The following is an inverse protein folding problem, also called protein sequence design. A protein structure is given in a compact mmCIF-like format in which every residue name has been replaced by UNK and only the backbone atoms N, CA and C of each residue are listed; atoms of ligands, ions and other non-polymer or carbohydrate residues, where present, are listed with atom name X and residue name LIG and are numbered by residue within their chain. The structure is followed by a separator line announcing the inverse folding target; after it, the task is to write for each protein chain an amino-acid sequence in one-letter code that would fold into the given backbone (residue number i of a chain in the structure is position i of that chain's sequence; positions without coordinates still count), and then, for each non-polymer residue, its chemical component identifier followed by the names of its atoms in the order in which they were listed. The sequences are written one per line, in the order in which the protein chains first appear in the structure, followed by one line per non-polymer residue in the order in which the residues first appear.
data_IF_495459364808
#
_entry.id   IF_495459364808
#
_cell.length_a   1.000
_cell.length_b   1.000
_cell.length_c   1.000
_cell.angle_alpha   90.00
_cell.angle_beta   90.00
_cell.angle_gamma   90.00
#
_symmetry.space_group_name_H-M   'P 1'
#
loop_
_entity.id
_entity.type
_entity.pdbx_description
1 polymer ?
#
# COMPACT_ATOMS: atom_id res chain seq x y z
N UNK A 1 6.81 14.09 18.85
CA UNK A 1 6.21 13.24 19.31
C UNK A 1 7.06 12.35 19.98
N UNK A 2 6.43 11.87 21.58
CA UNK A 2 8.11 11.23 22.51
C UNK A 2 7.22 9.93 22.37
N UNK A 3 7.70 8.52 22.33
CA UNK A 3 7.82 7.56 22.54
C UNK A 3 6.47 7.05 23.20
N UNK A 4 6.15 7.63 23.92
CA UNK A 4 4.95 7.16 24.76
C UNK A 4 3.50 7.61 23.89
N UNK A 5 3.39 8.96 23.58
CA UNK A 5 2.93 9.46 22.63
C UNK A 5 2.34 8.64 21.41
N UNK A 6 3.52 8.10 20.62
CA UNK A 6 3.65 7.23 19.46
C UNK A 6 2.69 5.84 19.89
N UNK A 7 2.86 5.10 21.26
CA UNK A 7 2.72 4.08 21.72
C UNK A 7 1.23 3.98 21.89
N UNK A 8 0.47 5.75 22.48
CA UNK A 8 -0.81 5.79 23.04
C UNK A 8 -1.87 5.82 21.20
N UNK A 9 -1.03 6.51 20.55
CA UNK A 9 -1.83 6.72 19.18
C UNK A 9 -1.95 4.97 18.52
N UNK A 10 -0.33 4.29 18.36
CA UNK A 10 -0.90 3.16 17.09
C UNK A 10 -1.69 2.53 18.76
N UNK A 11 -1.70 1.95 19.91
CA UNK A 11 -2.89 1.65 20.63
C UNK A 11 -4.41 1.63 20.25
N UNK A 12 -4.53 3.23 19.86
CA UNK A 12 -5.57 3.71 20.02
C UNK A 12 -6.38 3.59 18.74
N UNK A 13 -4.98 3.38 17.51
CA UNK A 13 -4.93 2.93 16.05
C UNK A 13 -6.04 1.24 16.08
N UNK A 14 -4.92 0.63 16.67
CA UNK A 14 -5.18 -1.06 17.42
C UNK A 14 -6.36 -1.21 18.06
N UNK A 15 -7.33 -0.61 18.40
CA UNK A 15 -8.64 -0.61 19.17
C UNK A 15 -9.68 -0.63 17.69
N UNK A 16 -9.25 -0.33 16.85
CA UNK A 16 -10.58 -0.34 15.35
C UNK A 16 -10.08 -0.24 14.42
N UNK A 17 -8.51 -1.03 14.21
CA UNK A 17 -8.18 -1.66 13.10
C UNK A 17 -7.25 -2.77 13.19
N UNK A 18 -7.35 -3.77 12.55
CA UNK A 18 -5.97 -4.40 12.43
C UNK A 18 -5.39 -4.24 10.99
N UNK A 19 -4.16 -4.99 11.44
CA UNK A 19 -3.10 -5.04 10.71
C UNK A 19 -2.27 -5.86 10.34
N UNK A 20 -2.14 -6.37 9.01
CA UNK A 20 -1.92 -7.92 8.90
C UNK A 20 -0.99 -7.85 7.87
N UNK A 21 -0.29 -8.72 7.86
CA UNK A 21 0.97 -9.46 6.16
C UNK A 21 -0.62 -10.03 5.73
N UNK A 22 -0.62 -9.26 3.93
CA UNK A 22 -1.57 -9.85 3.25
C UNK A 22 -0.52 -10.71 2.01
N UNK A 23 -0.40 -12.51 2.89
CA UNK A 23 0.20 -13.39 2.22
C UNK A 23 -0.92 -14.29 1.23
N UNK A 24 -2.14 -14.14 1.76
CA UNK A 24 -3.07 -15.02 1.07
C UNK A 24 -3.74 -14.32 0.05
N UNK A 25 -3.73 -14.97 -1.20
CA UNK A 25 -4.23 -14.18 -2.26
C UNK A 25 -5.78 -13.52 -2.24
N UNK A 26 -6.29 -13.60 -1.14
CA UNK A 26 -7.71 -12.82 -1.08
C UNK A 26 -6.94 -11.16 -0.63
N UNK A 27 -6.43 -11.61 0.66
CA UNK A 27 -5.41 -10.66 1.44
C UNK A 27 -4.99 -9.07 0.42
N UNK A 28 -3.93 -10.26 -0.88
CA UNK A 28 -3.29 -9.34 -1.97
C UNK A 28 -4.48 -8.71 -2.61
N UNK A 29 -5.57 -9.36 -2.98
CA UNK A 29 -6.22 -9.14 -3.74
C UNK A 29 -7.40 -7.90 -3.18
N UNK A 30 -6.95 -7.94 -1.95
CA UNK A 30 -8.07 -6.64 -1.14
C UNK A 30 -6.87 -5.23 -1.35
N UNK A 31 -5.34 -5.63 -0.98
CA UNK A 31 -4.85 -4.54 -1.17
C UNK A 31 -4.89 -3.70 -2.62
N UNK A 32 -4.59 -4.65 -3.84
CA UNK A 32 -4.95 -4.26 -5.15
C UNK A 32 -5.97 -3.44 -5.27
N UNK A 33 -7.20 -3.67 -4.82
CA UNK A 33 -8.64 -3.13 -4.71
C UNK A 33 -8.18 -2.02 -4.68
N UNK A 34 -7.81 -1.57 -2.80
CA UNK A 34 -7.67 -0.61 -2.03
C UNK A 34 -7.01 0.52 -3.39
N UNK A 35 -5.80 -0.29 -3.71
CA UNK A 35 -4.82 0.66 -4.83
C UNK A 35 -5.51 1.24 -5.87
N UNK A 36 -6.70 0.53 -6.35
CA UNK A 36 -7.18 0.75 -7.70
C UNK A 36 -8.37 2.05 -7.42
N UNK A 37 -9.01 1.77 -6.25
CA UNK A 37 -10.02 3.08 -5.81
C UNK A 37 -9.52 4.24 -5.61
N UNK A 38 -8.38 4.23 -4.47
CA UNK A 38 -7.55 5.63 -4.26
C UNK A 38 -6.40 5.84 -5.44
N UNK A 39 -5.80 5.05 -6.66
CA UNK A 39 -5.20 5.70 -7.34
C UNK A 39 -5.83 6.23 -8.89
N UNK A 40 -6.78 5.18 -9.17
CA UNK A 40 -7.46 5.16 -10.28
C UNK A 40 -8.73 5.90 -10.42
N UNK A 41 -9.57 5.81 -9.61
CA UNK A 41 -10.78 6.58 -8.84
C UNK A 41 -10.66 7.38 -8.53
N UNK A 42 -10.18 7.68 -7.23
CA UNK A 42 -10.16 8.78 -6.29
C UNK A 42 -9.13 10.14 -7.06
N UNK A 43 -7.44 9.79 -7.19
CA UNK A 43 -6.96 10.56 -7.26
C UNK A 43 -6.61 10.62 -8.90
N UNK A 44 -7.06 9.50 -9.73
CA UNK A 44 -6.76 9.84 -11.26
C UNK A 44 -4.83 9.52 -11.34
N UNK A 45 -4.34 8.98 -10.89
CA UNK A 45 -3.34 8.81 -10.87
C UNK A 45 -2.54 7.93 -12.22
N UNK A 46 -3.23 6.60 -11.91
CA UNK A 46 -3.25 5.96 -13.00
C UNK A 46 -4.84 6.03 -13.86
N UNK A 47 -4.63 5.44 -15.04
CA UNK A 47 -5.97 4.98 -16.19
C UNK A 47 -6.44 3.99 -15.55
N UNK A 48 -7.51 4.07 -15.11
CA UNK A 48 -8.75 2.99 -14.56
C UNK A 48 -8.79 1.80 -15.32
N UNK A 49 -8.99 2.19 -16.97
CA UNK A 49 -8.79 1.38 -18.02
C UNK A 49 -7.89 0.25 -18.10
N UNK A 50 -6.76 0.82 -17.40
CA UNK A 50 -5.36 0.00 -17.87
C UNK A 50 -5.59 -1.29 -16.45
N UNK A 51 -6.87 -1.36 -15.98
CA UNK A 51 -7.41 -2.28 -14.67
C UNK A 51 -8.47 -2.47 -14.65
N UNK A 52 -9.28 -3.37 -15.67
CA UNK A 52 -10.38 -3.69 -16.14
C UNK A 52 -11.17 -4.57 -14.87
N UNK A 53 -10.18 -4.95 -14.18
CA UNK A 53 -10.61 -6.37 -12.97
C UNK A 53 -10.42 -5.56 -11.74
N UNK A 54 -10.61 -4.10 -11.42
CA UNK A 54 -10.49 -3.62 -10.56
C UNK A 54 -9.55 -3.48 -9.55
N UNK A 55 -8.25 -3.85 -10.12
CA UNK A 55 -7.21 -4.44 -9.26
C UNK A 55 -5.65 -3.43 -9.41
N UNK A 56 -5.68 -2.42 -9.15
CA UNK A 56 -3.89 -2.03 -9.09
C UNK A 56 -2.73 -2.80 -9.15
N UNK A 57 -2.02 -3.05 -10.00
CA UNK A 57 -1.09 -3.87 -9.34
C UNK A 57 -0.07 -3.25 -10.81
N UNK A 58 1.25 -2.87 -10.53
CA UNK A 58 2.41 -2.80 -11.44
C UNK A 58 3.61 -3.98 -11.12
N UNK A 59 4.66 -3.93 -11.69
CA UNK A 59 5.75 -4.97 -11.98
C UNK A 59 6.54 -5.24 -10.32
N UNK A 60 6.35 -4.28 -9.78
CA UNK A 60 6.66 -4.75 -8.09
C UNK A 60 5.43 -5.57 -7.33
N UNK A 61 4.90 -5.87 -7.76
CA UNK A 61 3.53 -6.46 -6.80
C UNK A 61 4.34 -8.02 -6.57
N UNK A 62 5.19 -8.50 -7.75
CA UNK A 62 5.46 -10.03 -7.47
C UNK A 62 6.53 -10.04 -6.14
N UNK A 63 7.32 -8.78 -5.77
CA UNK A 63 8.41 -9.01 -5.21
C UNK A 63 8.18 -9.07 -4.07
N UNK A 64 7.17 -8.23 -3.99
CA UNK A 64 6.79 -6.86 -2.62
C UNK A 64 6.28 -7.53 -1.46
N UNK A 65 6.27 -7.24 -0.27
CA UNK A 65 5.48 -7.27 0.57
C UNK A 65 4.03 -6.58 0.95
N UNK A 66 3.33 -6.57 0.84
CA UNK A 66 1.85 -6.05 1.41
C UNK A 66 1.28 -6.06 2.71
N UNK A 67 0.89 -5.64 3.40
CA UNK A 67 0.22 -5.33 4.93
C UNK A 67 -1.24 -4.64 4.42
N UNK A 68 -2.16 -5.08 4.60
CA UNK A 68 -3.41 -4.79 4.68
C UNK A 68 -3.68 -4.11 6.33
N UNK A 69 -4.48 -3.27 5.69
CA UNK A 69 -5.35 -2.37 7.05
C UNK A 69 -6.80 -2.42 7.03
N UNK A 70 -7.74 -3.05 8.00
CA UNK A 70 -9.01 -3.85 8.11
C UNK A 70 -9.86 -3.22 8.83
N UNK A 71 -10.89 -2.74 9.02
CA UNK A 71 -11.73 -1.76 10.35
C UNK A 71 -12.18 -3.40 10.76
N UNK A 72 -12.37 -3.22 12.07
CA UNK A 72 -12.11 -4.29 12.99
C UNK A 72 -13.91 -4.96 12.72
N UNK A 73 -14.66 -3.97 12.85
CA UNK A 73 -16.30 -4.36 13.00
C UNK A 73 -16.83 -4.87 11.86
N UNK A 74 -16.37 -3.78 10.36
CA UNK A 74 -16.94 -4.52 9.05
C UNK A 74 -16.26 -5.23 8.43
N UNK A 75 -14.60 -5.64 8.82
CA UNK A 75 -14.09 -6.43 8.20
C UNK A 75 -13.79 -5.36 6.52
N UNK A 76 -13.88 -4.51 6.15
CA UNK A 76 -13.53 -4.19 5.10
C UNK A 76 -12.42 -3.18 4.88
N UNK A 77 -11.17 -3.83 3.98
CA UNK A 77 -10.06 -3.16 3.50
C UNK A 77 -10.15 -1.19 4.03
N UNK A 78 -9.49 -0.98 4.90
CA UNK A 78 -9.10 0.67 4.89
C UNK A 78 -8.08 1.29 4.64
N UNK A 79 -6.87 0.43 3.95
CA UNK A 79 -5.97 0.83 3.50
C UNK A 79 -4.91 -0.51 3.67
N UNK A 80 -3.41 -0.24 2.50
CA UNK A 80 -2.41 -1.18 2.44
C UNK A 80 -1.20 0.12 2.54
N UNK A 81 -0.08 -0.48 2.97
CA UNK A 81 1.24 -0.15 2.45
C UNK A 81 2.08 -1.07 1.91
N UNK A 82 3.06 -1.07 1.47
CA UNK A 82 3.89 -2.09 0.25
C UNK A 82 5.21 -1.66 0.84
N UNK A 83 5.94 -2.81 1.29
CA UNK A 83 7.23 -2.58 1.11
C UNK A 83 7.85 -3.73 0.20
N UNK A 84 8.79 -2.83 -0.59
CA UNK A 84 9.56 -3.36 -2.05
C UNK A 84 10.82 -3.55 -1.43
N UNK A 85 11.55 -4.74 -1.50
CA UNK A 85 13.20 -4.91 -1.80
C UNK A 85 13.90 -4.37 -2.50
N UNK A 86 14.64 -4.14 -2.37
CA UNK A 86 16.19 -3.37 -3.10
C UNK A 86 16.57 -4.71 -3.44
N UNK A 87 16.60 -4.67 -4.97
CA UNK A 87 17.54 -5.64 -5.84
C UNK A 87 18.43 -5.16 -6.78
N UNK A 88 19.46 -5.58 -7.04
CA UNK A 88 20.50 -5.65 -7.57
C UNK A 88 20.08 -5.15 -8.97
N UNK A 89 19.15 -5.52 -9.68
CA UNK A 89 19.34 -5.53 -11.37
C UNK A 89 17.68 -4.30 -11.32
N UNK A 90 16.71 -3.77 -10.45
CA UNK A 90 15.63 -3.24 -10.67
C UNK A 90 15.75 -2.00 -9.48
N UNK A 91 15.42 -0.95 -10.02
CA UNK A 91 15.11 0.84 -9.23
C UNK A 91 14.31 0.54 -8.39
N UNK A 92 13.95 0.89 -7.43
CA UNK A 92 13.19 1.03 -6.74
C UNK A 92 11.92 2.15 -7.17
N UNK A 93 10.60 1.49 -6.79
CA UNK A 93 9.45 2.59 -7.43
C UNK A 93 9.69 3.86 -7.16
N UNK A 94 10.33 4.30 -6.53
CA UNK A 94 10.43 5.80 -6.26
C UNK A 94 11.58 6.25 -7.09
N UNK A 95 13.04 5.43 -7.52
CA UNK A 95 14.20 6.11 -7.79
C UNK A 95 13.50 5.66 -9.36
N UNK A 96 12.74 4.79 -10.03
CA UNK A 96 12.43 4.80 -11.26
C UNK A 96 10.87 6.00 -11.77
N UNK A 97 10.42 6.41 -10.84
CA UNK A 97 9.47 7.37 -10.91
C UNK A 97 9.95 8.78 -10.60
N UNK A 98 10.54 9.30 -9.67
CA UNK A 98 10.90 10.32 -9.23
C UNK A 98 12.71 10.85 -8.74
N UNK A 99 13.48 9.75 -9.49
CA UNK A 99 14.90 9.90 -9.43
C UNK A 99 15.49 10.76 -9.85
N UNK A 100 14.90 12.07 -10.77
CA UNK A 100 15.25 13.22 -10.91
C UNK A 100 14.81 14.11 -9.77
N UNK A 101 14.11 14.02 -8.28
CA UNK A 101 14.17 14.54 -7.67
C UNK A 101 15.01 14.15 -6.26
N UNK A 102 15.38 13.04 -6.54
CA UNK A 102 16.22 12.77 -5.41
C UNK A 102 17.61 13.27 -5.55
N UNK A 103 18.05 13.87 -5.90
CA UNK A 103 19.34 14.67 -7.01
C UNK A 103 19.39 16.15 -6.25
N UNK A 104 18.37 16.87 -5.80
CA UNK A 104 17.60 18.19 -5.77
C UNK A 104 17.47 18.34 -4.06
N UNK A 105 18.66 19.86 -3.90
CA UNK A 105 18.31 20.08 -2.37
C UNK A 105 17.02 20.54 -1.90
#
# INVERSE_FOLDING_TARGET
MNIEEGRRLAEDFLRYFEVGLALGEEDRRATWRVRYRVYCEEFGYEPAERFPNGEEKDLYDDFSTACLVRHRETGMPAGCVRLVPALPDLPLPLERHCGEALDRP
#
